data_IF_258711809726
#
_entry.id   IF_258711809726
#
_cell.length_a   1.000
_cell.length_b   1.000
_cell.length_c   1.000
_cell.angle_alpha   90.00
_cell.angle_beta   90.00
_cell.angle_gamma   90.00
#
_symmetry.space_group_name_H-M   'P 1'
#
loop_
_entity.id
_entity.type
_entity.pdbx_description
1 polymer ?
#
# COMPACT_ATOMS: atom_id res chain seq x y z
N UNK A 1 12.09 -4.24 -7.76
CA UNK A 1 12.83 -3.09 -8.72
C UNK A 1 13.09 -2.12 -7.70
N UNK A 2 14.37 -1.47 -8.26
CA UNK A 2 15.04 -0.65 -7.29
C UNK A 2 13.86 1.01 -7.07
N UNK A 3 12.85 1.37 -7.83
CA UNK A 3 12.46 2.22 -7.71
C UNK A 3 10.50 2.15 -6.84
N UNK A 4 10.62 0.74 -6.00
CA UNK A 4 9.40 -0.04 -4.94
C UNK A 4 9.77 0.45 -4.03
N UNK A 5 8.94 1.27 -3.59
CA UNK A 5 8.77 2.22 -2.11
C UNK A 5 7.63 1.74 -1.24
N UNK A 6 7.88 1.91 -0.27
CA UNK A 6 7.10 1.36 1.13
C UNK A 6 7.10 2.02 1.93
N UNK A 7 5.43 2.24 2.73
CA UNK A 7 5.13 3.04 4.04
C UNK A 7 5.92 2.76 5.18
N UNK A 8 7.07 3.58 5.55
CA UNK A 8 7.78 3.54 6.44
C UNK A 8 7.17 2.79 7.90
N UNK A 9 6.13 3.04 8.27
CA UNK A 9 4.92 2.82 9.15
C UNK A 9 5.30 1.34 9.41
N UNK A 10 4.74 0.71 8.38
CA UNK A 10 4.62 -0.53 8.38
C UNK A 10 6.11 -1.48 8.04
N UNK A 11 6.97 -0.74 7.16
CA UNK A 11 7.99 -1.23 7.49
C UNK A 11 8.84 -1.66 8.59
N UNK A 12 8.59 -0.68 9.61
CA UNK A 12 9.01 -0.67 10.62
C UNK A 12 8.83 -1.68 11.97
N UNK A 13 6.92 -1.84 11.40
CA UNK A 13 6.08 -3.27 12.38
C UNK A 13 7.36 -4.38 11.84
N UNK A 14 7.22 -4.54 9.92
CA UNK A 14 7.83 -5.74 9.36
C UNK A 14 8.72 -5.83 10.05
N UNK A 15 9.65 -5.24 9.89
CA UNK A 15 11.25 -5.65 10.43
C UNK A 15 11.58 -5.74 12.09
N UNK A 16 10.88 -5.44 12.76
CA UNK A 16 10.55 -5.99 14.22
C UNK A 16 10.32 -7.14 14.13
N UNK A 17 9.08 -7.79 13.60
CA UNK A 17 8.33 -9.09 13.54
C UNK A 17 9.50 -10.15 12.73
N UNK A 18 9.80 -9.67 11.15
CA UNK A 18 10.58 -10.42 10.47
C UNK A 18 11.10 -11.88 10.99
N UNK A 19 12.38 -11.09 11.78
CA UNK A 19 13.29 -12.13 12.27
C UNK A 19 12.46 -13.00 12.92
N UNK A 20 11.98 -13.37 13.63
CA UNK A 20 10.81 -14.29 14.04
C UNK A 20 9.98 -14.85 13.50
N UNK A 21 9.45 -14.12 12.58
CA UNK A 21 8.49 -14.96 11.55
C UNK A 21 9.36 -16.31 10.89
N UNK A 22 10.30 -15.66 10.35
CA UNK A 22 11.70 -16.46 9.52
C UNK A 22 11.77 -17.79 10.15
N UNK A 23 12.33 -17.47 11.75
CA UNK A 23 12.75 -18.55 12.18
C UNK A 23 11.18 -19.68 12.52
N UNK A 24 10.51 -19.18 13.22
CA UNK A 24 9.25 -19.98 12.86
C UNK A 24 8.64 -20.68 12.05
N UNK A 25 8.78 -20.29 10.89
CA UNK A 25 8.56 -20.94 9.57
C UNK A 25 9.69 -22.21 9.17
N UNK A 26 10.90 -22.06 9.27
CA UNK A 26 11.71 -22.93 9.08
C UNK A 26 11.36 -23.91 10.23
N UNK A 27 11.44 -23.53 11.36
CA UNK A 27 11.05 -24.22 12.79
C UNK A 27 9.85 -25.35 12.08
N UNK A 28 8.76 -24.71 11.40
CA UNK A 28 7.20 -25.90 11.17
C UNK A 28 7.34 -26.18 9.91
N UNK A 29 8.84 -25.46 9.25
CA UNK A 29 8.63 -26.59 8.31
C UNK A 29 9.55 -28.08 8.26
N UNK A 30 10.59 -27.71 9.51
CA UNK A 30 11.12 -29.06 9.55
C UNK A 30 10.79 -29.86 10.27
N UNK A 31 9.88 -29.25 11.74
CA UNK A 31 9.06 -30.12 12.15
C UNK A 31 7.77 -30.68 12.07
N UNK A 32 7.25 -29.73 11.43
CA UNK A 32 5.85 -30.05 11.12
C UNK A 32 5.03 -30.41 9.87
N UNK A 33 6.27 -30.20 8.31
CA UNK A 33 6.37 -30.50 7.37
C UNK A 33 5.14 -29.28 6.75
N UNK A 34 5.19 -28.47 7.35
CA UNK A 34 4.19 -27.09 6.39
C UNK A 34 4.98 -26.50 5.38
N UNK A 35 4.06 -26.69 4.46
CA UNK A 35 4.17 -26.35 3.12
C UNK A 35 3.39 -25.24 2.81
N UNK A 36 2.46 -24.90 2.99
CA UNK A 36 1.07 -24.01 2.83
C UNK A 36 0.82 -22.83 3.93
N UNK A 37 0.86 -21.69 3.73
CA UNK A 37 1.27 -21.11 4.63
C UNK A 37 -0.22 -19.50 4.55
N UNK A 38 -0.96 -18.83 5.15
CA UNK A 38 -1.66 -17.97 4.73
C UNK A 38 -1.29 -17.00 5.62
N UNK A 39 -1.62 -15.90 5.07
CA UNK A 39 -0.97 -14.37 5.10
C UNK A 39 -1.90 -13.67 5.14
N UNK A 40 -2.52 -13.53 6.45
CA UNK A 40 -3.74 -12.61 6.48
C UNK A 40 -3.73 -11.50 7.78
N UNK A 41 -4.22 -10.14 7.28
CA UNK A 41 -3.99 -9.11 8.31
C UNK A 41 -4.88 -8.16 8.28
N UNK A 42 -5.81 -7.69 8.93
CA UNK A 42 -7.01 -6.52 8.90
C UNK A 42 -6.27 -5.52 9.19
N UNK A 43 -6.83 -4.20 8.50
CA UNK A 43 -6.49 -2.75 8.57
C UNK A 43 -4.81 -2.33 8.67
N UNK A 44 -4.27 -2.30 9.76
CA UNK A 44 -3.10 -1.76 10.09
C UNK A 44 -1.99 -3.00 10.02
N UNK A 45 -2.59 -4.62 10.09
CA UNK A 45 -2.59 -6.17 10.11
C UNK A 45 -2.16 -6.04 8.10
N UNK A 46 -3.25 -5.51 7.64
CA UNK A 46 -3.40 -5.91 6.24
C UNK A 46 -2.38 -4.93 5.75
N UNK A 47 -2.17 -3.65 5.96
CA UNK A 47 -0.97 -3.42 5.57
C UNK A 47 0.79 -4.03 5.94
N UNK A 48 0.77 -4.50 6.62
CA UNK A 48 1.85 -5.58 7.54
C UNK A 48 1.80 -6.69 6.59
N UNK A 49 0.65 -6.68 6.09
CA UNK A 49 0.25 -8.30 5.74
C UNK A 49 0.96 -8.12 4.32
N UNK A 50 0.80 -7.58 3.22
CA UNK A 50 1.35 -6.72 2.16
C UNK A 50 3.19 -7.03 2.32
N UNK A 51 3.36 -5.82 3.02
CA UNK A 51 5.12 -5.77 3.13
C UNK A 51 5.92 -7.28 3.66
N UNK A 52 4.90 -8.32 4.33
CA UNK A 52 5.13 -9.61 4.90
C UNK A 52 5.32 -10.51 3.63
N UNK A 53 4.75 -10.62 2.68
CA UNK A 53 4.25 -11.58 1.60
C UNK A 53 5.34 -10.85 0.44
N UNK A 54 5.44 -9.92 0.52
CA UNK A 54 6.95 -9.73 -0.43
C UNK A 54 7.75 -9.91 -0.15
N UNK A 55 8.23 -9.45 1.54
CA UNK A 55 9.54 -10.25 2.23
C UNK A 55 9.63 -11.77 2.03
N UNK A 56 8.75 -12.52 2.33
CA UNK A 56 8.75 -13.83 1.71
C UNK A 56 9.21 -14.12 0.79
N UNK A 57 8.17 -14.06 -0.18
CA UNK A 57 9.03 -14.12 -1.38
C UNK A 57 9.84 -13.78 -1.75
N UNK A 58 11.06 -12.54 -1.32
CA UNK A 58 12.57 -12.30 -1.59
C UNK A 58 13.65 -13.17 -0.59
N UNK A 59 13.19 -13.23 0.70
CA UNK A 59 13.51 -14.23 1.66
C UNK A 59 13.72 -15.36 1.12
N UNK A 60 12.73 -16.17 0.44
CA UNK A 60 13.07 -17.47 -0.90
C UNK A 60 13.97 -17.60 -1.66
N UNK A 61 13.99 -16.47 -2.32
CA UNK A 61 15.13 -15.63 -3.20
C UNK A 61 16.49 -15.98 -2.59
N UNK A 62 16.66 -15.60 -1.40
CA UNK A 62 17.57 -15.65 -0.57
C UNK A 62 17.91 -16.40 0.26
N UNK A 63 17.14 -17.62 -0.10
CA UNK A 63 17.23 -19.06 0.76
C UNK A 63 17.54 -18.91 2.47
N UNK A 64 16.75 -17.69 2.72
CA UNK A 64 16.39 -17.88 3.59
C UNK A 64 15.11 -18.29 4.71
N UNK A 65 14.32 -18.68 3.62
CA UNK A 65 13.36 -19.86 4.22
C UNK A 65 13.21 -21.12 2.70
N UNK A 66 12.58 -22.10 3.34
CA UNK A 66 12.49 -23.02 1.80
C UNK A 66 11.86 -22.46 0.68
N UNK A 67 12.05 -23.29 -0.24
CA UNK A 67 12.37 -22.58 -1.65
C UNK A 67 10.54 -23.37 -1.98
N UNK A 68 10.09 -24.33 -1.60
CA UNK A 68 8.62 -25.37 -1.65
C UNK A 68 7.67 -24.47 -0.85
N UNK A 69 7.58 -23.03 -0.05
CA UNK A 69 6.46 -22.92 0.90
C UNK A 69 5.85 -22.14 -0.08
N UNK A 70 4.68 -22.21 -0.14
CA UNK A 70 3.62 -21.83 -0.72
C UNK A 70 2.94 -20.70 0.04
N UNK A 71 2.60 -19.61 -0.60
CA UNK A 71 1.96 -18.32 0.53
C UNK A 71 0.38 -17.90 -0.27
N UNK A 72 -0.39 -18.03 0.42
CA UNK A 72 -1.92 -16.91 0.17
C UNK A 72 -1.99 -16.12 1.03
N UNK A 73 -2.50 -14.94 0.46
CA UNK A 73 -2.35 -13.94 1.47
C UNK A 73 -3.76 -13.15 0.98
N UNK A 74 -4.27 -11.94 2.47
CA UNK A 74 -5.23 -11.63 2.24
C UNK A 74 -5.15 -10.37 3.15
N UNK A 75 -5.27 -9.59 2.61
CA UNK A 75 -5.06 -7.75 3.16
C UNK A 75 -6.33 -7.25 3.04
N UNK A 76 -7.10 -7.33 4.22
CA UNK A 76 -8.58 -7.29 4.64
C UNK A 76 -8.74 -5.38 5.05
N UNK A 77 -9.11 -4.45 4.85
CA UNK A 77 -8.87 -3.20 4.83
C UNK A 77 -7.70 -2.46 5.49
N UNK A 78 -6.61 -3.08 4.40
CA UNK A 78 -5.53 -2.27 4.32
C UNK A 78 -5.29 -1.43 3.61
N UNK A 79 -4.44 -0.59 4.17
CA UNK A 79 -4.20 0.46 3.71
C UNK A 79 -3.37 0.26 2.71
N UNK A 80 -2.84 1.74 1.77
CA UNK A 80 -1.88 1.35 0.81
C UNK A 80 -0.83 1.34 0.79
N UNK A 81 -0.08 0.58 0.74
CA UNK A 81 1.58 -0.61 0.78
C UNK A 81 2.44 0.18 0.68
N UNK A 82 2.75 1.18 -0.79
CA UNK A 82 3.63 1.03 -1.26
C UNK A 82 3.21 2.14 -2.12
N UNK A 83 4.27 2.72 -3.26
CA UNK A 83 4.09 3.44 -4.47
C UNK A 83 3.68 2.36 -5.78
N UNK A 84 3.44 2.62 -6.57
CA UNK A 84 2.93 1.68 -8.18
C UNK A 84 4.24 0.85 -8.42
N UNK A 85 5.34 1.29 -8.43
CA UNK A 85 6.62 0.29 -8.44
C UNK A 85 6.33 -0.88 -7.62
N UNK A 86 6.01 -0.64 -5.90
CA UNK A 86 5.57 -1.97 -5.32
C UNK A 86 4.52 -2.45 -5.73
N UNK A 87 3.35 -1.99 -5.98
CA UNK A 87 1.89 -2.68 -6.39
C UNK A 87 2.27 -3.21 -7.44
N UNK A 88 2.62 -3.37 -8.46
CA UNK A 88 3.20 -3.71 -9.61
C UNK A 88 4.03 -5.14 -9.09
N UNK A 89 5.20 -4.81 -8.16
CA UNK A 89 5.85 -6.36 -7.75
C UNK A 89 4.72 -7.08 -7.49
N UNK A 90 4.41 -6.36 -6.35
CA UNK A 90 3.32 -7.30 -5.43
C UNK A 90 2.21 -8.53 -6.15
N UNK A 91 1.45 -7.46 -7.48
CA UNK A 91 0.61 -7.69 -8.20
C UNK A 91 1.25 -8.84 -8.61
N UNK A 92 2.51 -8.77 -9.49
CA UNK A 92 3.54 -9.85 -10.29
C UNK A 92 3.74 -10.89 -9.08
N UNK A 93 4.01 -11.12 -8.17
CA UNK A 93 4.51 -11.99 -7.23
C UNK A 93 3.35 -12.41 -7.00
N UNK A 94 2.09 -12.32 -6.97
CA UNK A 94 0.65 -12.93 -6.08
C UNK A 94 -0.55 -12.98 -7.35
N UNK A 95 0.26 -12.45 -8.46
CA UNK A 95 -0.51 -13.34 -9.96
C UNK A 95 -1.72 -14.34 -9.77
N UNK A 96 -2.80 -14.69 -10.32
CA UNK A 96 -3.55 -15.65 -10.01
C UNK A 96 -4.03 -15.87 -8.93
N UNK A 97 -4.38 -15.61 -8.10
CA UNK A 97 -5.07 -15.51 -7.02
C UNK A 97 -4.55 -16.03 -5.67
N UNK A 98 -3.20 -15.36 -5.67
CA UNK A 98 -2.46 -15.84 -4.48
C UNK A 98 -2.35 -14.39 -3.49
N UNK A 99 -3.27 -13.44 -3.72
CA UNK A 99 -2.54 -12.23 -3.00
C UNK A 99 -4.10 -11.53 -3.01
N UNK A 100 -4.53 -11.02 -2.68
CA UNK A 100 -5.61 -10.36 -2.71
C UNK A 100 -5.67 -9.33 -1.44
N UNK A 101 -6.42 -8.16 -1.56
CA UNK A 101 -6.91 -7.05 -1.10
C UNK A 101 -8.39 -6.99 -1.34
N UNK A 102 -8.99 -7.21 0.42
CA UNK A 102 -10.57 -7.29 0.44
C UNK A 102 -10.68 -5.79 0.92
N UNK A 103 -11.76 -5.24 0.43
CA UNK A 103 -12.30 -3.78 0.95
C UNK A 103 -13.63 -3.55 0.59
N UNK A 104 -14.51 -2.81 1.31
CA UNK A 104 -15.94 -3.13 2.17
C UNK A 104 -15.57 -1.39 1.22
N UNK A 105 -16.61 -0.91 0.39
CA UNK A 105 -16.46 0.30 -0.40
C UNK A 105 -16.86 1.38 0.57
N UNK A 106 -17.21 1.85 1.77
CA UNK A 106 -17.54 2.53 2.55
C UNK A 106 -16.08 2.81 3.52
N UNK A 107 -15.63 2.23 3.34
CA UNK A 107 -14.32 1.86 4.56
C UNK A 107 -13.15 2.57 4.03
N UNK A 108 -12.86 3.75 4.80
CA UNK A 108 -11.88 4.83 4.48
C UNK A 108 -10.49 4.48 4.45
N UNK A 109 -10.56 3.21 5.47
CA UNK A 109 -8.78 2.85 5.66
C UNK A 109 -7.99 2.79 4.40
N UNK A 110 -8.77 1.99 3.46
CA UNK A 110 -7.84 1.70 2.20
C UNK A 110 -7.94 2.17 1.58
N UNK A 111 -8.27 3.92 1.78
CA UNK A 111 -7.78 5.27 1.02
C UNK A 111 -6.89 6.02 1.35
N UNK A 112 -6.16 5.63 2.52
CA UNK A 112 -4.92 5.96 3.04
C UNK A 112 -3.46 5.29 2.50
N UNK A 113 -2.43 5.81 2.78
CA UNK A 113 -2.44 7.31 3.09
C UNK A 113 -2.61 7.88 1.57
N UNK A 114 -2.40 9.76 1.81
CA UNK A 114 -2.76 10.43 0.79
C UNK A 114 -1.75 10.26 -0.56
N UNK A 115 -2.74 10.19 -1.52
CA UNK A 115 -1.90 10.04 -2.79
C UNK A 115 -1.20 11.16 -3.29
N UNK A 116 -0.57 11.06 -4.32
CA UNK A 116 -0.15 12.35 -4.94
C UNK A 116 1.00 12.06 -5.83
N UNK A 117 0.56 11.83 -7.30
CA UNK A 117 1.03 11.48 -8.68
C UNK A 117 1.90 12.89 -8.96
N UNK A 118 3.29 12.84 -9.37
CA UNK A 118 4.33 14.04 -10.18
C UNK A 118 4.63 13.74 -10.91
N UNK A 119 5.04 14.58 -11.91
CA UNK A 119 5.53 14.03 -13.32
C UNK A 119 6.79 13.07 -13.28
N UNK A 120 7.66 13.05 -12.06
CA UNK A 120 8.42 12.21 -11.96
C UNK A 120 8.11 10.61 -11.54
N UNK A 121 6.77 10.61 -11.35
CA UNK A 121 6.18 9.29 -11.19
C UNK A 121 5.85 8.61 -12.45
N UNK A 122 5.80 9.36 -13.74
CA UNK A 122 4.95 8.79 -15.08
C UNK A 122 6.57 8.06 -15.45
N UNK A 123 6.02 6.63 -16.44
CA UNK A 123 7.20 6.38 -17.01
C UNK A 123 7.62 7.40 -18.10
N UNK A 124 9.11 7.15 -18.66
CA UNK A 124 10.21 8.22 -19.38
C UNK A 124 9.57 8.42 -20.53
N UNK A 125 8.63 7.32 -21.43
CA UNK A 125 8.14 7.57 -22.74
C UNK A 125 6.58 8.61 -22.70
N UNK A 126 6.33 8.60 -21.46
CA UNK A 126 4.86 9.32 -21.03
C UNK A 126 5.12 10.90 -21.84
N UNK A 127 3.92 11.38 -22.41
CA UNK A 127 3.75 12.55 -23.06
C UNK A 127 4.01 13.91 -22.81
N UNK A 128 3.27 13.43 -21.06
CA UNK A 128 3.43 14.78 -20.13
C UNK A 128 4.96 14.92 -19.48
N UNK A 129 5.79 14.02 -19.69
CA UNK A 129 7.08 14.16 -19.08
C UNK A 129 7.63 14.75 -20.28
N UNK A 130 7.19 14.49 -21.57
CA UNK A 130 8.38 15.16 -22.59
C UNK A 130 7.39 16.19 -22.94
N UNK A 131 6.31 16.90 -22.49
CA UNK A 131 5.65 18.11 -23.02
C UNK A 131 6.54 19.24 -22.91
N UNK A 132 7.69 19.77 -22.30
CA UNK A 132 8.50 20.56 -22.34
C UNK A 132 9.82 20.95 -23.21
N UNK A 133 10.00 19.09 -23.93
CA UNK A 133 10.71 19.87 -25.08
C UNK A 133 9.61 19.61 -26.43
N UNK A 134 8.06 19.38 -26.43
CA UNK A 134 7.31 19.59 -27.58
C UNK A 134 7.04 21.39 -27.33
N UNK A 135 6.50 21.53 -26.16
CA UNK A 135 6.51 23.33 -26.12
C UNK A 135 7.81 24.17 -26.81
N UNK A 136 8.92 23.92 -26.42
CA UNK A 136 10.30 24.24 -27.61
C UNK A 136 10.29 24.84 -28.69
N UNK A 137 9.26 23.44 -29.48
CA UNK A 137 9.12 24.05 -30.64
C UNK A 137 7.80 25.06 -31.28
N UNK A 138 7.08 25.38 -30.40
CA UNK A 138 5.83 26.29 -30.75
C UNK A 138 6.20 27.85 -30.19
N UNK A 139 5.39 28.66 -31.07
CA UNK A 139 5.29 29.60 -31.24
C UNK A 139 5.74 30.31 -29.94
N UNK A 140 6.26 31.71 -29.79
CA UNK A 140 6.12 32.17 -28.73
C UNK A 140 5.38 32.33 -27.45
N UNK A 141 4.20 33.04 -27.87
CA UNK A 141 3.32 33.08 -26.84
C UNK A 141 2.93 31.60 -26.39
N UNK A 142 2.23 30.55 -27.23
CA UNK A 142 2.03 29.44 -26.79
C UNK A 142 2.85 28.95 -25.64
N UNK A 143 4.00 29.10 -26.49
CA UNK A 143 5.14 28.50 -25.33
C UNK A 143 5.57 29.05 -23.85
N UNK A 144 5.10 30.27 -24.24
CA UNK A 144 5.17 31.39 -22.29
C UNK A 144 4.09 30.32 -21.51
N UNK A 145 2.61 30.51 -22.31
CA UNK A 145 1.64 29.88 -21.46
C UNK A 145 1.84 28.56 -21.53
N UNK A 146 2.03 27.36 -22.01
CA UNK A 146 2.36 26.22 -21.84
C UNK A 146 2.94 26.12 -21.03
N UNK A 147 4.32 26.77 -20.59
CA UNK A 147 5.43 26.69 -20.19
C UNK A 147 4.96 26.88 -18.19
N UNK A 148 4.35 27.91 -17.93
CA UNK A 148 3.42 28.16 -16.97
C UNK A 148 2.37 27.03 -16.46
N UNK A 149 1.35 26.58 -17.51
CA UNK A 149 0.69 25.85 -17.06
C UNK A 149 1.59 24.14 -16.60
N UNK A 150 2.28 23.93 -17.33
CA UNK A 150 3.20 23.00 -16.94
C UNK A 150 3.75 22.76 -15.62
N UNK A 151 4.93 24.34 -15.72
CA UNK A 151 5.14 24.75 -13.92
C UNK A 151 4.18 24.42 -12.67
N UNK A 152 3.19 24.59 -13.42
CA UNK A 152 1.96 24.69 -12.68
C UNK A 152 1.68 23.37 -12.07
N UNK A 153 1.44 22.90 -12.68
CA UNK A 153 1.27 20.98 -12.99
C UNK A 153 2.65 20.33 -12.36
N UNK A 154 3.96 20.82 -12.46
CA UNK A 154 4.96 20.02 -11.55
C UNK A 154 5.23 20.49 -10.23
N UNK A 155 4.74 22.13 -9.94
CA UNK A 155 5.46 22.13 -9.03
C UNK A 155 4.66 22.31 -7.42
N UNK A 156 3.01 22.72 -7.76
CA UNK A 156 2.42 22.38 -7.09
C UNK A 156 2.07 20.96 -6.29
N UNK A 157 2.01 19.66 -7.18
CA UNK A 157 2.00 18.23 -6.56
C UNK A 157 3.43 18.22 -5.57
N UNK A 158 4.74 18.56 -6.12
CA UNK A 158 5.70 18.46 -5.25
C UNK A 158 5.60 18.88 -4.12
N UNK A 159 5.40 20.84 -3.92
CA UNK A 159 4.96 20.81 -2.90
C UNK A 159 3.94 20.18 -2.27
N UNK A 160 2.79 19.37 -2.11
CA UNK A 160 2.26 19.03 -1.35
C UNK A 160 2.78 17.47 -0.99
N UNK A 161 3.34 16.72 -1.90
CA UNK A 161 4.50 16.00 -1.10
C UNK A 161 5.49 16.23 0.02
N UNK A 162 5.99 17.54 -0.62
CA UNK A 162 7.64 17.92 0.31
C UNK A 162 6.14 18.32 1.59
N UNK A 163 5.32 18.74 1.44
CA UNK A 163 4.61 19.14 2.87
C UNK A 163 4.34 17.70 3.44
N UNK A 164 3.43 17.07 3.00
CA UNK A 164 2.99 15.75 3.70
C UNK A 164 4.28 14.85 4.12
N UNK A 165 5.28 14.50 3.27
CA UNK A 165 6.96 13.91 4.31
C UNK A 165 7.28 14.69 5.36
N UNK A 166 7.15 16.60 5.62
CA UNK A 166 7.76 17.33 6.61
C UNK A 166 6.46 16.96 7.64
N UNK A 167 5.18 16.99 7.56
CA UNK A 167 4.45 16.68 9.09
C UNK A 167 4.34 15.20 9.42
N UNK A 168 3.99 14.12 8.03
CA UNK A 168 3.17 12.89 8.56
C UNK A 168 4.93 12.03 8.86
N UNK A 169 5.84 12.27 7.82
CA UNK A 169 7.24 11.38 8.01
C UNK A 169 7.98 12.19 9.59
N UNK A 170 8.35 13.27 9.17
CA UNK A 170 9.42 14.28 9.33
C UNK A 170 8.77 14.19 10.75
N UNK A 171 8.14 15.22 11.35
CA UNK A 171 7.30 15.69 12.30
C UNK A 171 6.89 14.70 13.13
N UNK A 172 5.98 13.31 12.72
CA UNK A 172 5.75 12.02 13.45
C UNK A 172 7.01 11.57 14.01
N UNK A 173 7.79 11.47 12.96
CA UNK A 173 9.14 10.61 14.08
C UNK A 173 9.54 11.52 15.40
N UNK A 174 9.89 12.63 14.76
CA UNK A 174 10.33 13.16 16.09
C UNK A 174 9.44 13.35 17.25
N UNK A 175 8.17 13.62 17.62
CA UNK A 175 7.65 13.87 18.44
C UNK A 175 6.65 12.48 18.95
N UNK A 176 6.58 11.28 18.67
CA UNK A 176 6.05 10.31 18.58
C UNK A 176 7.26 8.35 18.05
N UNK A 177 8.03 8.65 17.57
CA UNK A 177 8.42 7.13 16.85
C UNK A 177 9.44 7.32 17.96
N UNK A 178 10.32 8.15 17.53
CA UNK A 178 11.55 8.62 18.62
C UNK A 178 11.64 8.10 19.98
N UNK A 179 10.49 8.59 20.52
CA UNK A 179 10.05 8.33 22.11
C UNK A 179 9.78 7.04 22.34
N UNK A 180 9.16 6.18 21.63
CA UNK A 180 8.52 4.97 21.98
C UNK A 180 9.94 3.85 21.34
N UNK A 181 10.47 4.65 20.46
CA UNK A 181 12.06 3.43 19.46
C UNK A 181 13.01 4.59 19.71
N UNK A 182 13.72 4.88 21.05
CA UNK A 182 14.55 5.73 20.84
C UNK A 182 16.11 5.30 20.03
N UNK A 183 16.01 3.72 19.99
CA UNK A 183 17.15 3.08 18.68
C UNK A 183 17.12 3.79 17.37
N UNK A 184 15.65 3.58 17.01
CA UNK A 184 15.33 3.52 15.60
C UNK A 184 16.10 5.00 14.91
N UNK A 185 16.84 4.93 14.32
CA UNK A 185 17.67 6.08 13.16
C UNK A 185 16.21 6.67 12.28
N UNK A 186 16.39 7.98 12.32
CA UNK A 186 15.19 8.39 11.08
C UNK A 186 15.71 7.65 9.66
N UNK A 187 14.36 7.02 9.30
CA UNK A 187 14.60 6.79 7.76
C UNK A 187 14.42 7.96 6.91
N UNK A 188 15.65 7.80 5.70
CA UNK A 188 15.70 8.78 4.66
C UNK A 188 14.39 8.67 3.68
N UNK A 189 13.33 9.48 3.79
CA UNK A 189 12.14 9.68 3.07
C UNK A 189 12.41 9.42 1.71
N UNK A 190 11.85 8.71 0.76
CA UNK A 190 11.38 8.53 -0.36
C UNK A 190 10.85 9.92 -0.95
N UNK A 191 11.38 10.81 -1.85
CA UNK A 191 10.34 12.54 -2.63
C UNK A 191 9.47 12.22 -3.03
N UNK A 192 8.68 11.04 -2.93
CA UNK A 192 7.16 10.19 -3.63
C UNK A 192 6.45 9.94 -2.57
N UNK A 193 5.22 10.25 -3.08
CA UNK A 193 4.22 10.21 -2.43
C UNK A 193 2.39 9.45 -3.49
N UNK A 194 3.26 8.84 -4.48
CA UNK A 194 2.43 8.27 -5.18
C UNK A 194 1.82 6.51 -4.86
N UNK A 195 1.33 6.63 -3.63
CA UNK A 195 0.84 5.27 -2.94
C UNK A 195 0.12 4.81 -3.62
N UNK A 196 -0.40 3.18 -3.83
CA UNK A 196 -1.00 2.57 -4.72
C UNK A 196 -1.71 1.38 -3.59
N UNK A 197 -2.83 0.96 -3.97
CA UNK A 197 -3.13 -0.22 -3.56
C UNK A 197 -2.54 -1.26 -4.09
N UNK A 198 -2.80 -2.47 -3.64
CA UNK A 198 -1.71 -3.61 -3.82
C UNK A 198 -2.63 -5.23 -3.93
N UNK A 199 -2.62 -6.17 -4.45
CA UNK A 199 -2.97 -7.47 -4.37
C UNK A 199 -4.35 -7.17 -5.58
N UNK A 200 -4.94 -8.52 -6.15
CA UNK A 200 -6.27 -9.12 -6.69
C UNK A 200 -7.64 -8.07 -5.80
N UNK A 201 -8.38 -7.25 -5.65
CA UNK A 201 -9.05 -6.59 -5.51
C UNK A 201 -10.52 -7.71 -5.40
N UNK A 202 -10.53 -8.11 -4.05
CA UNK A 202 -11.92 -8.52 -4.02
C UNK A 202 -13.11 -7.13 -2.85
N UNK A 203 -13.73 -6.64 -3.83
CA UNK A 203 -14.72 -5.30 -3.19
C UNK A 203 -15.91 -5.38 -3.05
N UNK A 204 -16.07 -5.79 -1.97
CA UNK A 204 -17.36 -5.88 -0.84
C UNK A 204 -18.42 -4.33 -1.12
N UNK A 205 -19.22 -3.74 -2.09
CA UNK A 205 -20.23 -3.44 -3.05
C UNK A 205 -21.24 -3.18 -1.49
N UNK A 206 -21.54 -2.03 -1.05
CA UNK A 206 -22.07 -1.77 -0.19
C UNK A 206 -23.32 -1.33 -0.71
N UNK A 207 -24.80 -1.75 -0.37
CA UNK A 207 -26.03 -1.66 -0.78
C UNK A 207 -27.07 -0.30 0.22
N UNK A 208 -28.23 -0.12 0.20
CA UNK A 208 -29.24 0.24 0.82
C UNK A 208 -29.36 -0.43 1.82
N UNK A 209 -29.05 -1.64 1.96
CA UNK A 209 -29.70 -2.25 3.14
C UNK A 209 -28.71 -2.64 4.45
N UNK A 210 -27.59 -2.51 3.48
CA UNK A 210 -26.11 -2.35 4.62
C UNK A 210 -26.51 -1.38 5.59
N UNK A 211 -26.22 0.22 4.96
CA UNK A 211 -26.77 1.07 5.61
C UNK A 211 -27.55 1.47 6.73
N UNK A 212 -28.85 0.43 6.85
CA UNK A 212 -29.70 0.07 7.85
C UNK A 212 -29.24 -0.48 9.15
N UNK A 213 -28.05 -1.23 8.76
CA UNK A 213 -27.46 -2.21 9.97
C UNK A 213 -25.92 -1.23 10.10
N UNK A 214 -25.34 -0.71 9.37
CA UNK A 214 -24.05 0.14 9.67
C UNK A 214 -24.39 1.70 8.66
N UNK A 215 -25.30 2.32 9.75
CA UNK A 215 -25.31 4.08 9.29
C UNK A 215 -24.20 4.46 9.68
N UNK A 216 -24.23 5.77 8.19
CA UNK A 216 -22.87 6.55 8.00
C UNK A 216 -22.69 7.45 9.14
N UNK A 217 -21.94 7.89 9.97
CA UNK A 217 -21.58 8.59 11.09
C UNK A 217 -20.60 8.98 11.40
N UNK A 218 -20.27 10.12 11.39
CA UNK A 218 -18.79 10.84 11.88
C UNK A 218 -18.55 10.66 13.02
N UNK A 219 -19.12 10.77 14.00
CA UNK A 219 -18.60 9.99 15.45
C UNK A 219 -18.47 8.57 15.53
N UNK A 220 -18.64 7.84 14.88
CA UNK A 220 -18.01 6.42 14.57
C UNK A 220 -17.10 6.47 13.49
N UNK A 221 -16.22 6.81 12.86
CA UNK A 221 -15.31 6.68 11.95
C UNK A 221 -15.16 5.44 11.41
N UNK A 222 -15.51 4.08 12.20
CA UNK A 222 -14.58 3.26 11.92
C UNK A 222 -15.89 2.01 11.96
N UNK A 223 -16.78 2.15 12.04
CA UNK A 223 -18.27 1.70 11.44
C UNK A 223 -18.19 0.98 10.53
N UNK A 224 -17.79 0.94 9.52
CA UNK A 224 -17.28 0.47 8.37
C UNK A 224 -15.86 -0.48 8.33
N UNK A 225 -15.44 0.27 8.82
CA UNK A 225 -13.70 -0.54 8.89
C UNK A 225 -13.97 -2.20 9.68
N UNK A 226 -14.85 -2.14 10.55
CA UNK A 226 -15.15 -3.38 11.55
C UNK A 226 -15.07 -4.52 10.94
N UNK A 227 -14.70 -5.84 11.39
CA UNK A 227 -15.32 -7.10 11.20
C UNK A 227 -16.67 -7.40 10.84
N UNK A 228 -17.28 -7.01 11.46
CA UNK A 228 -18.78 -7.28 11.51
C UNK A 228 -19.40 -6.55 9.89
N UNK A 229 -18.77 -5.14 9.71
CA UNK A 229 -19.47 -4.53 8.37
C UNK A 229 -18.73 -5.78 7.10
N UNK A 230 -17.31 -5.91 7.17
CA UNK A 230 -16.62 -6.84 6.52
C UNK A 230 -17.71 -8.49 6.24
N UNK A 231 -17.43 -8.71 6.91
CA UNK A 231 -18.43 -10.57 7.49
C UNK A 231 -19.58 -10.46 6.45
N UNK A 232 -20.49 -9.10 7.00
CA UNK A 232 -21.90 -9.08 6.66
C UNK A 232 -21.40 -8.86 5.25
N UNK A 233 -21.11 -7.79 4.42
CA UNK A 233 -21.12 -8.06 3.38
C UNK A 233 -20.20 -9.07 2.37
N UNK A 234 -19.29 -10.22 2.69
CA UNK A 234 -18.62 -10.78 2.55
C UNK A 234 -20.14 -12.51 2.31
N UNK A 235 -20.92 -12.38 3.35
CA UNK A 235 -22.02 -13.46 3.18
C UNK A 235 -22.56 -12.65 2.62
N UNK A 236 -23.24 -11.84 2.36
CA UNK A 236 -24.14 -10.90 0.67
C UNK A 236 -23.53 -11.53 -0.20
N UNK A 237 -22.44 -11.40 -0.59
CA UNK A 237 -22.09 -11.38 -2.05
C UNK A 237 -21.25 -13.21 -2.00
N UNK A 238 -21.24 -13.56 -1.47
CA UNK A 238 -20.48 -14.67 -1.31
C UNK A 238 -21.04 -15.97 -0.10
N UNK A 239 -21.92 -15.60 0.39
CA UNK A 239 -22.73 -16.86 1.12
C UNK A 239 -23.78 -17.67 0.97
N UNK A 240 -24.41 -17.62 -0.31
CA UNK A 240 -24.95 -18.55 -0.33
C UNK A 240 -24.41 -19.33 -0.61
N UNK A 241 -25.50 -20.75 -0.74
CA UNK A 241 -25.70 -22.23 -0.55
C UNK A 241 -24.68 -22.63 -1.87
N UNK A 242 -23.54 -23.51 -1.92
CA UNK A 242 -22.88 -24.07 -3.30
C UNK A 242 -23.60 -25.21 -2.68
#
# INVERSE_FOLDING_TARGET
DDKANVHTGWLVSLAHLAPGIVRKLNEYYKEKKVREVLVMGHSQGGGIAFLLRSYLEYARQQQLIPGDLFFKTYCSAGPKPGNMYYAYDYDFITRGGWGFNVVNSADWVPEVPFSIQTLANFNPTNVFVNTKKMLKKQKFFVRLIGNHVYNKMEKKPRKAQRRYEKYLGHKIYKIAIKKALPGLKEPDYVHDNNYMRAGTPVILLTNPAYYTLFPENPDKPFTHHMFQAYFYLLKQHYGGER
#
